data_IF_105468684270
#
_entry.id   IF_105468684270
#
_cell.length_a   1.000
_cell.length_b   1.000
_cell.length_c   1.000
_cell.angle_alpha   90.00
_cell.angle_beta   90.00
_cell.angle_gamma   90.00
#
_symmetry.space_group_name_H-M   'P 1'
#
loop_
_entity.id
_entity.type
_entity.pdbx_description
1 polymer ?
#
# COMPACT_ATOMS: atom_id res chain seq x y z
N UNK A 1 -27.00 7.26 -43.10
CA UNK A 1 -26.75 7.41 -41.92
C UNK A 1 -26.25 6.11 -41.48
N UNK A 2 -24.94 5.83 -41.82
CA UNK A 2 -24.55 4.55 -41.59
C UNK A 2 -24.46 3.75 -40.20
N UNK A 3 -25.00 2.70 -39.81
CA UNK A 3 -24.67 2.37 -38.79
C UNK A 3 -23.85 1.60 -38.37
N UNK A 4 -22.78 2.09 -37.45
CA UNK A 4 -21.45 2.45 -36.85
C UNK A 4 -21.86 0.72 -36.45
N UNK A 5 -22.00 -0.54 -36.14
CA UNK A 5 -22.01 -1.28 -35.47
C UNK A 5 -20.52 -1.59 -34.37
N UNK A 6 -20.69 -1.42 -33.67
CA UNK A 6 -19.58 -1.61 -32.69
C UNK A 6 -19.29 -3.20 -32.44
N UNK A 7 -18.42 -3.93 -32.74
CA UNK A 7 -17.65 -4.97 -33.44
C UNK A 7 -17.22 -5.45 -31.79
N UNK A 8 -18.12 -5.99 -30.74
CA UNK A 8 -17.47 -6.30 -29.60
C UNK A 8 -16.73 -7.73 -29.14
N UNK A 9 -15.82 -7.82 -29.33
CA UNK A 9 -15.24 -9.19 -29.27
C UNK A 9 -15.06 -9.72 -28.13
N UNK A 10 -14.84 -9.28 -27.18
CA UNK A 10 -14.79 -9.94 -25.86
C UNK A 10 -15.02 -9.11 -24.85
N UNK A 11 -16.12 -9.17 -24.02
CA UNK A 11 -15.77 -8.47 -22.74
C UNK A 11 -15.32 -8.67 -21.81
N UNK A 12 -15.16 -10.45 -21.61
CA UNK A 12 -14.40 -11.12 -20.71
C UNK A 12 -12.79 -10.77 -20.99
N UNK A 13 -11.91 -10.52 -22.22
CA UNK A 13 -10.66 -10.16 -21.79
C UNK A 13 -10.19 -9.11 -21.27
N UNK A 14 -11.45 -7.92 -20.91
CA UNK A 14 -11.16 -6.77 -20.48
C UNK A 14 -11.20 -6.77 -18.67
N UNK A 15 -12.29 -7.90 -18.41
CA UNK A 15 -12.58 -8.37 -17.00
C UNK A 15 -11.08 -9.15 -16.74
N UNK A 16 -10.67 -9.73 -17.58
CA UNK A 16 -9.31 -10.44 -17.36
C UNK A 16 -8.11 -9.82 -17.12
N UNK A 17 -8.37 -8.48 -17.77
CA UNK A 17 -6.86 -8.09 -17.60
C UNK A 17 -7.06 -7.58 -16.77
N UNK A 18 -8.59 -6.39 -16.44
CA UNK A 18 -8.79 -5.88 -15.28
C UNK A 18 -8.39 -6.46 -13.97
N UNK A 19 -8.44 -7.95 -13.68
CA UNK A 19 -7.81 -8.96 -12.82
C UNK A 19 -6.41 -9.18 -12.67
N UNK A 20 -6.29 -9.24 -13.61
CA UNK A 20 -4.00 -9.28 -13.42
C UNK A 20 -4.02 -7.81 -13.04
N UNK A 21 -4.16 -7.04 -13.62
CA UNK A 21 -4.08 -5.31 -13.52
C UNK A 21 -4.27 -4.99 -11.79
N UNK A 22 -5.56 -5.68 -11.33
CA UNK A 22 -5.55 -5.44 -10.02
C UNK A 22 -4.38 -6.43 -8.83
N UNK A 23 -4.23 -7.77 -9.50
CA UNK A 23 -3.26 -8.55 -9.02
C UNK A 23 -1.68 -7.70 -9.09
N UNK A 24 -1.13 -6.97 -10.05
CA UNK A 24 -0.42 -6.60 -10.29
C UNK A 24 0.23 -5.46 -9.60
N UNK A 25 -1.17 -4.42 -9.20
CA UNK A 25 -1.30 -3.57 -8.16
C UNK A 25 -0.52 -3.66 -6.47
N UNK A 26 -1.12 -5.06 -6.31
CA UNK A 26 -1.07 -5.75 -5.23
C UNK A 26 0.25 -6.09 -4.77
N UNK A 27 0.93 -6.75 -5.63
CA UNK A 27 2.14 -7.41 -6.02
C UNK A 27 3.36 -6.14 -5.82
N UNK A 28 2.91 -5.27 -6.39
CA UNK A 28 4.11 -3.99 -7.00
C UNK A 28 3.85 -3.29 -5.76
N UNK A 29 2.70 -3.27 -4.57
CA UNK A 29 2.81 -2.63 -3.75
C UNK A 29 3.76 -3.23 -2.80
N UNK A 30 3.32 -3.98 -2.71
CA UNK A 30 3.57 -5.75 -1.63
C UNK A 30 5.39 -5.80 -1.68
N UNK A 31 5.77 -5.27 -2.86
CA UNK A 31 7.38 -5.43 -3.09
C UNK A 31 8.15 -3.53 -3.07
N UNK A 32 7.14 -2.71 -3.31
CA UNK A 32 7.90 -1.76 -2.76
C UNK A 32 8.29 -1.23 -1.56
N UNK A 33 6.96 -1.87 -0.37
CA UNK A 33 6.92 -1.93 0.83
C UNK A 33 7.96 -2.87 1.90
N UNK A 34 7.89 -3.74 0.68
CA UNK A 34 9.44 -5.00 1.65
C UNK A 34 10.69 -4.13 1.04
N UNK A 35 11.09 -3.78 -0.15
CA UNK A 35 12.25 -2.80 0.01
C UNK A 35 12.50 -1.78 0.90
N UNK A 36 11.45 -0.90 0.91
CA UNK A 36 11.67 -0.10 1.84
C UNK A 36 11.87 0.12 3.49
N UNK A 37 11.22 -1.48 3.61
CA UNK A 37 11.34 -1.97 4.83
C UNK A 37 12.77 -2.60 5.42
N UNK A 38 13.10 -2.92 4.32
CA UNK A 38 14.83 -3.33 4.26
C UNK A 38 15.60 -2.57 4.49
N UNK A 39 15.72 -1.50 3.75
CA UNK A 39 16.39 -0.46 3.71
C UNK A 39 16.24 0.36 4.46
N UNK A 40 15.15 0.61 5.79
CA UNK A 40 14.90 1.06 6.66
C UNK A 40 15.88 0.45 8.16
N UNK A 41 15.50 -1.08 7.79
CA UNK A 41 16.04 -1.95 8.81
C UNK A 41 17.60 -2.19 8.75
N UNK A 42 17.82 -1.93 7.69
CA UNK A 42 19.59 -1.98 7.18
C UNK A 42 20.11 -0.75 8.13
N UNK A 43 19.76 0.89 7.77
CA UNK A 43 20.06 1.58 8.07
C UNK A 43 20.20 2.04 9.63
N UNK A 44 19.05 1.64 10.17
CA UNK A 44 18.73 1.87 11.54
C UNK A 44 19.41 0.47 12.40
N UNK A 45 20.00 -0.65 12.04
CA UNK A 45 21.03 -1.64 12.02
C UNK A 45 22.41 -1.14 12.10
N UNK A 46 22.73 -0.43 10.98
CA UNK A 46 24.05 0.27 11.05
C UNK A 46 24.43 1.48 11.88
N UNK A 47 23.10 2.55 12.40
CA UNK A 47 23.14 3.37 13.22
C UNK A 47 22.86 3.00 14.60
N UNK A 48 22.39 2.00 14.82
CA UNK A 48 21.84 1.82 16.49
C UNK A 48 22.72 0.74 16.53
N UNK A 49 23.35 -0.29 15.95
CA UNK A 49 23.67 -1.51 16.49
C UNK A 49 25.35 -1.72 16.31
N UNK A 50 25.51 -1.27 15.07
CA UNK A 50 26.69 -1.41 14.71
C UNK A 50 27.62 0.00 15.13
N UNK A 51 26.97 1.27 15.16
CA UNK A 51 28.07 1.82 15.69
C UNK A 51 27.57 1.80 17.08
N UNK A 52 27.20 1.02 17.80
CA UNK A 52 27.34 0.96 19.29
C UNK A 52 28.20 -0.32 19.49
N UNK A 53 28.05 -1.42 18.89
CA UNK A 53 28.98 -2.26 19.25
C UNK A 53 30.53 -2.00 18.64
N UNK A 54 30.59 -1.40 17.78
CA UNK A 54 32.50 -1.05 17.68
C UNK A 54 32.48 -0.16 18.95
N UNK A 55 31.81 0.97 19.04
CA UNK A 55 32.21 2.12 20.11
C UNK A 55 32.53 0.83 21.36
N UNK A 56 31.79 -0.30 21.97
CA UNK A 56 31.93 -1.06 23.03
C UNK A 56 33.14 -2.31 22.44
N UNK A 57 33.69 -1.89 21.03
CA UNK A 57 35.03 -3.14 20.82
C UNK A 57 36.01 -2.25 21.44
N UNK A 58 35.85 -0.56 20.85
CA UNK A 58 36.72 0.51 21.30
C UNK A 58 37.45 0.77 22.66
N UNK A 59 36.14 0.19 23.51
CA UNK A 59 36.32 0.68 24.95
C UNK A 59 37.47 -0.48 25.48
N UNK A 60 37.00 -1.83 25.30
CA UNK A 60 36.88 -2.75 25.92
C UNK A 60 38.79 -3.48 25.34
N UNK A 61 39.03 -3.32 24.13
CA UNK A 61 40.31 -2.74 22.99
C UNK A 61 40.81 -2.36 24.14
N UNK A 62 40.74 -0.42 24.06
CA UNK A 62 41.61 0.53 25.01
C UNK A 62 42.13 -0.30 25.95
N UNK A 63 41.26 -0.79 26.85
CA UNK A 63 41.65 -1.51 28.06
C UNK A 63 42.73 -2.80 28.09
N UNK A 64 42.50 -3.23 26.97
CA UNK A 64 43.44 -4.47 26.87
C UNK A 64 44.54 -3.99 26.61
N UNK A 65 44.62 -2.84 25.82
CA UNK A 65 45.99 -2.42 25.39
C UNK A 65 46.47 -1.76 26.80
N UNK A 66 45.90 -1.11 27.51
CA UNK A 66 46.13 -0.72 28.91
C UNK A 66 47.03 -1.52 29.58
N UNK A 67 45.96 -3.06 29.77
CA UNK A 67 46.72 -3.93 30.48
C UNK A 67 48.02 -4.53 29.83
N UNK A 68 48.49 -4.80 28.82
CA UNK A 68 49.60 -5.01 27.68
C UNK A 68 50.52 -4.51 28.36
N UNK A 69 50.31 -3.18 28.31
CA UNK A 69 51.06 -2.21 28.63
C UNK A 69 52.17 -2.09 29.88
N UNK A 70 51.13 -2.06 31.05
CA UNK A 70 51.47 -2.40 32.07
C UNK A 70 52.06 -3.78 32.55
N UNK A 71 51.75 -4.82 31.65
CA UNK A 71 52.47 -5.62 31.91
C UNK A 71 53.64 -5.76 31.51
N UNK A 72 54.19 -5.36 30.15
CA UNK A 72 55.36 -5.09 29.48
C UNK A 72 56.21 -4.16 30.49
N UNK A 73 55.78 -3.37 30.83
CA UNK A 73 56.45 -2.55 32.42
C UNK A 73 56.74 -2.86 33.24
N UNK A 74 55.92 -3.84 34.11
CA UNK A 74 56.02 -4.82 34.95
C UNK A 74 57.29 -6.20 34.46
N UNK A 75 57.27 -6.59 33.88
CA UNK A 75 58.26 -7.39 33.37
C UNK A 75 59.74 -6.63 33.04
N UNK A 76 59.35 -5.40 32.26
CA UNK A 76 60.95 -4.76 32.17
C UNK A 76 61.54 -4.27 33.56
N UNK A 77 60.51 -4.01 34.63
CA UNK A 77 60.69 -3.66 36.08
C UNK A 77 61.61 -4.73 37.02
N UNK A 78 61.29 -6.32 36.33
CA UNK A 78 61.61 -7.34 36.93
C UNK A 78 62.72 -7.42 36.79
N UNK A 79 64.16 -7.71 37.33
CA UNK A 79 65.09 -8.21 37.72
C UNK A 79 65.47 -9.48 37.35
N UNK A 80 66.24 -9.80 36.87
CA UNK A 80 66.16 -11.78 36.83
C UNK A 80 67.14 -12.03 37.84
N UNK A 81 66.16 -13.33 38.16
CA UNK A 81 67.18 -13.91 39.80
C UNK A 81 68.93 -14.13 39.36
N UNK A 82 69.59 -14.07 37.79
CA UNK A 82 70.93 -13.98 37.17
C UNK A 82 71.36 -13.08 37.22
N UNK A 83 70.52 -12.05 37.31
CA UNK A 83 71.81 -10.38 37.21
C UNK A 83 71.25 -10.03 35.99
N UNK A 84 70.63 -10.09 35.01
CA UNK A 84 70.24 -9.95 33.56
C UNK A 84 68.90 -9.45 33.70
N UNK A 85 68.38 -8.83 32.69
CA UNK A 85 67.06 -7.94 32.07
C UNK A 85 66.05 -9.18 31.67
N UNK A 86 65.15 -9.75 32.36
CA UNK A 86 63.69 -11.03 32.09
C UNK A 86 63.90 -10.23 30.53
N UNK A 87 63.52 -11.74 29.46
CA UNK A 87 63.32 -11.52 28.23
C UNK A 87 61.57 -11.09 27.90
N UNK A 88 61.57 -9.87 27.29
CA UNK A 88 60.11 -8.89 27.32
C UNK A 88 59.85 -9.24 25.84
N UNK A 89 59.80 -10.44 25.29
CA UNK A 89 59.57 -10.28 23.84
C UNK A 89 57.83 -11.05 23.88
N UNK A 90 57.89 -11.57 24.65
CA UNK A 90 56.58 -12.22 24.73
C UNK A 90 55.09 -10.96 24.65
N UNK A 91 55.68 -9.92 25.74
CA UNK A 91 54.88 -9.32 26.30
C UNK A 91 54.85 -7.84 25.45
N UNK A 92 55.84 -7.41 24.80
CA UNK A 92 55.85 -6.82 23.22
C UNK A 92 55.24 -7.56 22.57
N UNK A 93 55.02 -8.64 22.39
CA UNK A 93 53.85 -9.27 20.37
C UNK A 93 52.42 -9.11 21.21
N UNK A 94 52.89 -9.48 22.66
CA UNK A 94 51.37 -8.97 23.23
C UNK A 94 50.51 -7.72 22.77
N UNK A 95 51.36 -6.81 23.58
CA UNK A 95 51.28 -5.28 23.43
C UNK A 95 50.70 -4.96 21.95
N UNK A 96 51.59 -5.37 20.73
CA UNK A 96 51.82 -5.14 19.59
C UNK A 96 50.74 -5.95 18.61
N UNK A 97 50.15 -6.90 19.23
CA UNK A 97 48.71 -7.25 19.22
C UNK A 97 47.10 -6.92 19.46
N UNK A 98 47.29 -6.08 20.86
CA UNK A 98 46.60 -5.63 21.11
C UNK A 98 45.99 -4.32 20.79
N UNK A 99 47.37 -3.40 19.76
CA UNK A 99 47.30 -2.35 19.35
C UNK A 99 46.75 -2.56 17.97
N UNK A 100 47.21 -3.79 17.32
CA UNK A 100 46.65 -4.04 16.02
C UNK A 100 44.56 -4.29 16.05
N UNK A 101 44.46 -5.22 17.39
CA UNK A 101 43.29 -5.11 17.47
C UNK A 101 42.59 -4.02 17.77
N UNK A 102 42.52 -2.90 18.20
CA UNK A 102 42.42 -1.57 18.75
C UNK A 102 42.00 -0.59 17.06
N UNK A 103 43.21 -0.91 16.18
CA UNK A 103 43.10 -0.32 15.11
C UNK A 103 41.90 -1.10 13.93
N UNK A 104 42.05 -2.19 14.25
CA UNK A 104 40.83 -2.92 13.57
C UNK A 104 39.42 -2.11 13.88
N UNK A 105 39.12 -2.00 15.39
CA UNK A 105 37.90 -1.63 15.72
C UNK A 105 37.83 -0.33 15.10
N UNK A 106 38.48 0.25 15.29
CA UNK A 106 38.52 2.12 14.54
C UNK A 106 38.40 1.93 13.37
N UNK A 107 39.22 1.15 12.47
CA UNK A 107 38.87 0.97 11.24
C UNK A 107 37.27 0.32 11.26
N UNK A 108 36.93 -0.59 11.64
CA UNK A 108 35.44 -0.89 11.72
C UNK A 108 34.74 0.10 12.01
N UNK A 109 34.49 1.54 13.15
CA UNK A 109 33.61 1.83 13.18
C UNK A 109 33.42 3.25 11.97
N UNK A 110 34.95 3.69 11.23
CA UNK A 110 34.81 4.32 10.53
C UNK A 110 34.15 3.91 9.08
N UNK A 111 34.68 2.55 8.69
CA UNK A 111 33.87 2.24 7.40
C UNK A 111 32.41 2.16 7.83
N UNK A 112 32.09 1.41 9.02
CA UNK A 112 30.50 2.09 9.45
C UNK A 112 29.74 3.49 9.18
N UNK A 113 30.65 4.03 9.23
CA UNK A 113 30.06 5.82 9.66
C UNK A 113 29.77 6.03 8.39
N UNK A 114 31.18 5.69 7.09
CA UNK A 114 31.06 6.13 5.39
C UNK A 114 30.22 5.12 5.17
N UNK A 115 29.65 3.90 5.49
CA UNK A 115 28.33 3.59 4.55
C UNK A 115 27.20 3.52 5.12
N UNK A 116 26.68 4.58 6.13
CA UNK A 116 26.13 5.21 6.74
C UNK A 116 25.56 6.24 6.03
N UNK A 117 26.43 7.29 5.56
CA UNK A 117 26.70 8.17 4.71
C UNK A 117 26.39 8.05 3.33
N UNK A 118 26.65 6.96 2.70
CA UNK A 118 26.58 6.46 1.86
C UNK A 118 25.22 5.98 1.77
N UNK A 119 24.96 5.05 2.50
CA UNK A 119 23.04 4.85 1.87
C UNK A 119 21.98 5.62 2.27
N UNK A 120 22.49 6.74 3.09
CA UNK A 120 21.68 7.69 3.03
C UNK A 120 21.52 8.63 1.96
N UNK A 121 22.41 8.54 1.19
CA UNK A 121 22.00 8.87 -0.12
C UNK A 121 21.80 8.39 -1.27
N UNK A 122 22.13 6.76 -1.58
CA UNK A 122 21.50 6.04 -2.36
C UNK A 122 19.86 6.07 -1.54
N UNK A 123 19.54 5.73 -0.22
CA UNK A 123 18.29 5.85 0.00
C UNK A 123 17.31 6.92 -0.50
N UNK A 124 17.78 8.34 -0.78
CA UNK A 124 17.24 9.20 -1.48
C UNK A 124 17.01 9.07 -2.59
N UNK A 125 17.89 8.52 -3.33
CA UNK A 125 18.25 8.19 -4.94
C UNK A 125 16.89 7.61 -5.56
N UNK A 126 17.13 6.42 -4.58
CA UNK A 126 15.92 5.24 -4.50
C UNK A 126 14.65 5.96 -4.17
N UNK A 127 14.16 6.50 -3.43
CA UNK A 127 12.97 6.96 -3.11
C UNK A 127 12.52 7.76 -4.14
N UNK A 128 13.66 8.33 -4.71
CA UNK A 128 13.05 9.41 -6.02
C UNK A 128 12.81 8.87 -7.18
N UNK A 129 13.66 7.80 -7.55
CA UNK A 129 13.49 6.59 -8.90
C UNK A 129 12.53 5.88 -8.54
N UNK A 130 11.86 5.78 -7.14
CA UNK A 130 10.19 4.93 -7.28
C UNK A 130 9.51 5.78 -7.18
N UNK A 131 9.63 6.84 -6.97
CA UNK A 131 8.15 7.58 -6.47
C UNK A 131 7.15 7.65 -7.62
N UNK A 132 7.80 7.75 -9.28
CA UNK A 132 6.80 7.82 -10.26
C UNK A 132 6.00 6.29 -9.82
N UNK A 133 6.66 5.42 -9.59
CA UNK A 133 6.01 3.59 -10.12
C UNK A 133 5.00 4.06 -8.96
N UNK A 134 5.72 3.77 -7.51
CA UNK A 134 4.69 4.21 -6.37
C UNK A 134 3.41 5.05 -6.24
N UNK A 135 3.36 5.94 -7.10
CA UNK A 135 2.31 7.33 -7.85
C UNK A 135 1.47 6.49 -8.94
N UNK A 136 1.87 5.27 -9.80
CA UNK A 136 1.46 4.81 -10.65
C UNK A 136 0.79 3.52 -10.02
N UNK A 137 1.06 2.82 -8.92
CA UNK A 137 0.10 2.04 -8.29
C UNK A 137 -0.78 2.70 -7.41
N UNK A 138 -0.40 3.88 -6.85
CA UNK A 138 -1.88 4.22 -5.33
C UNK A 138 -2.57 4.87 -6.16
N UNK A 139 -2.53 5.72 -7.43
CA UNK A 139 -3.62 6.22 -8.15
C UNK A 139 -3.82 6.00 -9.67
N UNK A 140 -2.82 6.05 -10.61
CA UNK A 140 -3.30 5.85 -11.73
C UNK A 140 -4.18 4.22 -12.40
N UNK A 141 -2.85 3.62 -11.43
CA UNK A 141 -3.70 1.77 -11.39
C UNK A 141 -4.87 1.86 -11.69
N UNK A 142 -5.17 2.13 -10.07
CA UNK A 142 -6.24 1.98 -9.07
C UNK A 142 -7.75 2.78 -10.07
N UNK A 143 -7.23 4.01 -10.48
CA UNK A 143 -8.07 4.68 -11.56
C UNK A 143 -8.52 3.81 -13.06
N UNK A 144 -7.46 3.51 -13.81
CA UNK A 144 -7.56 2.76 -15.00
C UNK A 144 -8.69 1.20 -14.75
N UNK A 145 -8.31 0.65 -13.49
CA UNK A 145 -9.42 -0.43 -13.21
C UNK A 145 -10.48 -0.14 -12.96
N UNK A 146 -10.79 1.30 -12.49
CA UNK A 146 -11.96 1.46 -12.54
C UNK A 146 -12.80 1.93 -13.81
N UNK A 147 -12.03 2.29 -14.61
CA UNK A 147 -12.32 2.78 -16.06
C UNK A 147 -12.42 1.86 -16.72
N UNK A 148 -12.09 0.39 -16.48
CA UNK A 148 -12.22 -1.07 -16.99
C UNK A 148 -13.74 -1.51 -16.91
N UNK A 149 -13.78 -1.31 -15.45
CA UNK A 149 -14.94 -1.58 -14.93
C UNK A 149 -16.15 -1.16 -15.29
N UNK A 150 -16.38 0.14 -15.54
CA UNK A 150 -17.04 1.18 -16.16
C UNK A 150 -17.15 0.57 -17.84
N UNK A 151 -16.42 0.49 -18.44
CA UNK A 151 -16.42 0.23 -20.07
C UNK A 151 -17.41 -1.23 -20.23
N UNK A 152 -16.72 -2.11 -19.24
CA UNK A 152 -16.97 -3.68 -19.16
C UNK A 152 -18.91 -3.63 -18.91
N UNK A 153 -18.98 -2.60 -17.68
CA UNK A 153 -20.50 -2.94 -17.32
C UNK A 153 -21.28 -2.21 -18.53
N UNK A 154 -20.85 -1.05 -19.68
CA UNK A 154 -21.59 -0.54 -20.37
C UNK A 154 -21.72 -1.52 -21.52
N UNK A 155 -20.79 -1.95 -21.91
CA UNK A 155 -20.18 -3.03 -22.90
C UNK A 155 -21.56 -3.89 -23.02
N UNK A 156 -21.75 -4.73 -21.80
CA UNK A 156 -22.72 -5.26 -21.30
C UNK A 156 -24.00 -4.82 -21.20
N UNK A 157 -24.28 -3.30 -20.56
CA UNK A 157 -25.71 -3.09 -20.93
C UNK A 157 -26.81 -2.65 -22.43
N UNK A 158 -25.00 -2.78 -23.00
CA UNK A 158 -25.20 -2.87 -24.94
C UNK A 158 -25.31 -3.72 -25.51
N UNK A 159 -25.21 -4.54 -24.77
CA UNK A 159 -25.88 -6.52 -25.39
C UNK A 159 -27.00 -6.73 -24.83
N UNK A 160 -27.12 -6.37 -23.41
CA UNK A 160 -28.58 -6.92 -22.88
C UNK A 160 -29.78 -5.92 -23.25
N UNK A 161 -29.76 -4.54 -24.03
CA UNK A 161 -30.45 -3.60 -24.72
C UNK A 161 -31.62 -4.49 -25.68
N UNK A 162 -32.41 -5.15 -25.70
CA UNK A 162 -33.08 -5.84 -26.79
C UNK A 162 -32.96 -4.82 -28.12
N UNK A 163 -32.93 -5.39 -29.10
CA UNK A 163 -33.05 -4.27 -30.60
C UNK A 163 -34.27 -3.79 -30.04
N UNK A 164 -34.59 -2.31 -30.56
CA UNK A 164 -35.84 -2.08 -30.51
C UNK A 164 -36.69 -1.94 -31.69
N UNK A 165 -36.30 -3.25 -33.08
CA UNK A 165 -36.65 -3.77 -34.10
C UNK A 165 -37.37 -5.01 -33.62
N UNK A 166 -36.88 -5.84 -32.62
CA UNK A 166 -37.41 -6.94 -32.11
C UNK A 166 -38.52 -7.11 -31.01
N UNK A 167 -38.09 -5.48 -29.73
CA UNK A 167 -39.04 -4.85 -29.05
C UNK A 167 -40.22 -4.98 -29.81
N UNK A 168 -40.22 -4.44 -30.80
CA UNK A 168 -41.21 -3.45 -31.83
C UNK A 168 -41.93 -5.08 -32.26
N UNK A 169 -41.73 -5.74 -32.98
CA UNK A 169 -41.84 -7.06 -33.08
C UNK A 169 -42.76 -7.74 -32.53
N UNK A 170 -42.07 -8.10 -30.88
CA UNK A 170 -42.64 -8.74 -29.57
C UNK A 170 -43.65 -8.09 -29.01
N UNK A 171 -43.88 -6.72 -29.13
CA UNK A 171 -44.67 -6.19 -28.17
C UNK A 171 -46.48 -6.86 -28.91
N UNK A 172 -46.85 -6.84 -27.98
CA UNK A 172 -48.85 -7.31 -27.94
C UNK A 172 -49.16 -6.09 -29.54
N UNK A 173 -49.44 -6.82 -30.37
CA UNK A 173 -50.28 -5.98 -31.45
C UNK A 173 -51.90 -5.66 -30.58
N UNK A 174 -51.70 -4.68 -30.34
CA UNK A 174 -53.34 -4.05 -30.02
C UNK A 174 -54.24 -3.69 -31.05
N UNK A 175 -53.82 -4.30 -32.26
CA UNK A 175 -54.72 -4.30 -33.35
C UNK A 175 -56.34 -5.35 -33.05
N UNK A 176 -55.85 -6.49 -32.54
CA UNK A 176 -57.25 -7.46 -32.22
C UNK A 176 -58.63 -7.01 -31.43
N UNK A 177 -58.29 -5.88 -30.60
CA UNK A 177 -59.11 -4.85 -29.53
C UNK A 177 -60.01 -4.12 -30.27
N UNK A 178 -60.12 -3.54 -31.54
CA UNK A 178 -61.34 -2.80 -31.81
C UNK A 178 -62.31 -3.38 -32.63
N UNK A 179 -62.44 -4.31 -32.81
CA UNK A 179 -63.56 -5.02 -33.79
C UNK A 179 -64.73 -6.11 -32.98
N UNK A 180 -64.85 -5.77 -31.80
CA UNK A 180 -66.44 -6.61 -31.42
C UNK A 180 -66.85 -5.74 -29.80
N UNK A 181 -67.57 -4.33 -30.64
CA UNK A 181 -68.91 -4.11 -29.58
C UNK A 181 -69.05 -3.08 -29.70
N UNK A 182 -69.64 -2.64 -30.93
CA UNK A 182 -71.42 -1.93 -31.35
C UNK A 182 -72.51 -2.36 -31.50
N UNK A 183 -73.18 -2.83 -30.63
CA UNK A 183 -74.22 -2.66 -30.68
C UNK A 183 -75.00 -2.64 -28.83
N UNK A 184 -75.67 -1.54 -28.25
CA UNK A 184 -77.11 -1.12 -28.09
C UNK A 184 -77.65 -1.27 -27.04
N UNK A 185 -77.93 -1.24 -26.22
CA UNK A 185 -79.05 -0.48 -25.76
C UNK A 185 -79.24 0.39 -24.54
N UNK A 186 -79.40 1.64 -24.12
CA UNK A 186 -79.79 2.40 -22.96
C UNK A 186 -81.42 1.62 -22.20
N UNK A 187 -80.93 2.09 -20.86
CA UNK A 187 -82.28 2.62 -19.99
C UNK A 187 -81.87 2.85 -18.29
N UNK A 188 -82.04 4.06 -18.42
CA UNK A 188 -81.89 4.70 -17.04
C UNK A 188 -83.23 4.00 -15.83
N UNK A 189 -83.11 3.75 -14.82
CA UNK A 189 -83.78 4.48 -13.36
C UNK A 189 -83.36 3.97 -11.94
N UNK A 190 -83.36 5.00 -10.76
CA UNK A 190 -83.39 4.96 -9.53
C UNK A 190 -84.74 5.54 -8.60
N UNK A 191 -85.26 5.14 -7.47
CA UNK A 191 -84.24 5.65 -6.51
C UNK A 191 -84.31 4.46 -5.22
N UNK A 192 -83.64 5.13 -3.93
CA UNK A 192 -84.14 5.25 -2.65
C UNK A 192 -84.05 3.88 -2.24
N UNK A 193 -83.15 3.08 -0.93
CA UNK A 193 -82.62 4.74 0.64
C UNK A 193 -82.06 4.32 1.02
N UNK A 194 -81.32 5.84 1.59
CA UNK A 194 -80.86 5.93 3.25
C UNK A 194 -80.48 4.59 3.97
N UNK A 195 -78.61 4.98 4.50
CA UNK A 195 -78.48 5.47 5.43
C UNK A 195 -77.23 6.05 5.94
N UNK A 196 -76.55 6.59 6.50
CA UNK A 196 -75.18 7.84 6.91
C UNK A 196 -75.31 7.51 8.28
N UNK A 197 -74.21 8.30 9.25
CA UNK A 197 -73.04 8.19 8.66
C UNK A 197 -72.07 7.70 9.88
N UNK A 198 -70.61 8.02 9.64
CA UNK A 198 -69.84 8.91 10.53
C UNK A 198 -68.76 9.21 10.01
N UNK A 199 -67.93 10.43 9.71
CA UNK A 199 -66.81 11.04 9.95
C UNK A 199 -65.47 10.90 9.64
N UNK A 200 -64.86 11.49 8.17
CA UNK A 200 -64.02 12.87 8.51
C UNK A 200 -62.97 12.93 9.57
N UNK A 201 -62.06 13.24 9.64
CA UNK A 201 -61.40 14.06 8.91
C UNK A 201 -59.74 13.62 8.23
N UNK A 202 -59.73 14.00 6.98
CA UNK A 202 -58.16 14.92 6.71
C UNK A 202 -57.51 15.95 7.59
N UNK A 203 -56.50 15.90 7.10
CA UNK A 203 -55.00 16.72 7.58
C UNK A 203 -53.78 16.70 6.80
N UNK A 204 -53.85 17.59 6.31
CA UNK A 204 -52.09 17.95 5.29
C UNK A 204 -51.06 18.63 6.26
N UNK A 205 -49.87 18.02 6.59
CA UNK A 205 -48.33 18.67 6.66
C UNK A 205 -48.46 20.06 6.67
N UNK A 206 -47.25 21.13 6.88
CA UNK A 206 -45.74 20.40 7.90
C UNK A 206 -45.62 21.71 8.43
N UNK A 207 -44.32 21.46 9.23
CA UNK A 207 -43.28 23.01 9.61
C UNK A 207 -42.10 22.02 10.35
N UNK A 208 -40.88 22.17 10.26
CA UNK A 208 -39.84 23.68 9.85
C UNK A 208 -39.43 23.75 11.21
N UNK A 209 -38.01 23.47 11.41
CA UNK A 209 -36.95 24.11 12.03
C UNK A 209 -36.66 23.85 13.69
N UNK A 210 -35.93 23.28 13.57
CA UNK A 210 -34.48 23.03 14.78
C UNK A 210 -33.32 22.51 14.94
N UNK A 211 -32.39 23.87 14.36
CA UNK A 211 -31.19 24.19 14.35
C UNK A 211 -30.65 24.12 16.12
N UNK A 212 -29.78 23.41 16.45
CA UNK A 212 -28.64 23.79 17.43
C UNK A 212 -27.21 23.21 18.10
N UNK A 213 -25.97 23.87 17.55
CA UNK A 213 -25.46 23.08 17.63
C UNK A 213 -24.03 23.45 19.55
N UNK A 214 -22.92 22.87 19.68
CA UNK A 214 -22.01 23.17 20.72
C UNK A 214 -22.25 22.47 22.19
N UNK A 215 -21.35 22.79 23.05
CA UNK A 215 -19.76 22.81 22.95
C UNK A 215 -19.12 22.59 22.49
#
# INVERSE_FOLDING_TARGET
>A
MSNERADVRSIEVIDAFRATLAGFVDAGRAALLEAESDLEKTILWLDRDRIGHWNRQIRKRQELLTRARSELYRKQMQTSAKGGRAGDSDERKNLQRAERHLEEARRGLEATRTWIRRLDRERTLYKAAVSPLATALDHDLPHAIGLLRKMSENLEAYTSMPAPELARLLGPTEDEAESTRRTASATMEVPASEDEPDEEETGTVPSKDRQEPAP
#
